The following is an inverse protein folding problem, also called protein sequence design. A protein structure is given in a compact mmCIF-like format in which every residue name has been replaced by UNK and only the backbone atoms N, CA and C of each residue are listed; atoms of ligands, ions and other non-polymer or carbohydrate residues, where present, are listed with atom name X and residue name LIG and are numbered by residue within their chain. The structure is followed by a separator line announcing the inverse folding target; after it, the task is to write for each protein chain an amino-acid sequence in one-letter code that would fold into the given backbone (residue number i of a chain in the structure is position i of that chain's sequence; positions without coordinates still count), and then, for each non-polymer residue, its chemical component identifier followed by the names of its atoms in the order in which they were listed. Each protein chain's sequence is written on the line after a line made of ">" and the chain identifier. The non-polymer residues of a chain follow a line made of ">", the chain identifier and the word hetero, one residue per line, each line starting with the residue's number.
data_IF_210299845487
#
_entry.id   IF_210299845487
#
_cell.length_a   1.000
_cell.length_b   1.000
_cell.length_c   1.000
_cell.angle_alpha   90.00
_cell.angle_beta   90.00
_cell.angle_gamma   90.00
#
_symmetry.space_group_name_H-M   'P 1'
#
loop_
_entity.id
_entity.type
_entity.pdbx_description
1 polymer ?
#
# COMPACT_ATOMS: atom_id res chain seq x y z
N UNK A 1 40.07 12.64 -33.73
CA UNK A 1 38.87 12.53 -32.74
C UNK A 1 38.58 13.33 -32.00
N UNK A 2 38.23 14.76 -31.49
CA UNK A 2 38.13 15.43 -30.66
C UNK A 2 38.02 15.68 -29.32
N UNK A 3 38.32 15.06 -28.10
CA UNK A 3 38.08 14.51 -26.86
C UNK A 3 37.02 15.22 -26.17
N UNK A 4 36.07 16.37 -26.44
CA UNK A 4 34.77 17.26 -26.40
C UNK A 4 33.98 16.12 -27.27
N UNK A 5 33.85 15.63 -28.10
CA UNK A 5 33.00 14.88 -28.98
C UNK A 5 32.83 13.30 -28.25
N UNK A 6 33.70 12.76 -27.52
CA UNK A 6 33.81 11.46 -26.79
C UNK A 6 33.23 11.50 -25.51
N UNK A 7 33.15 12.71 -24.93
CA UNK A 7 33.05 13.19 -23.41
C UNK A 7 31.08 13.94 -23.36
N UNK A 8 30.40 13.99 -24.85
CA UNK A 8 29.53 14.11 -24.93
C UNK A 8 28.47 12.73 -25.31
N UNK A 9 29.37 11.74 -26.27
CA UNK A 9 28.66 10.24 -25.84
C UNK A 9 28.69 9.53 -25.04
N UNK A 10 29.64 9.49 -24.21
CA UNK A 10 29.67 9.06 -22.47
C UNK A 10 28.60 9.39 -22.17
N UNK A 11 28.48 10.79 -22.21
CA UNK A 11 27.07 11.31 -21.31
C UNK A 11 26.04 11.15 -21.69
N UNK A 12 25.70 11.21 -22.57
CA UNK A 12 24.65 10.90 -23.65
C UNK A 12 24.40 9.16 -23.10
N UNK A 13 25.11 8.32 -22.83
CA UNK A 13 24.78 6.99 -23.18
C UNK A 13 24.45 6.83 -21.15
N UNK A 14 25.46 7.75 -20.18
CA UNK A 14 25.02 7.30 -19.13
C UNK A 14 23.52 7.60 -18.81
N UNK A 15 23.06 8.76 -19.38
CA UNK A 15 21.85 8.90 -19.42
C UNK A 15 20.23 8.17 -19.73
N UNK A 16 21.09 7.17 -20.38
CA UNK A 16 19.69 6.09 -21.28
C UNK A 16 19.44 5.28 -19.69
N UNK A 17 20.54 4.98 -19.20
CA UNK A 17 20.80 3.61 -17.87
C UNK A 17 19.75 4.11 -16.87
N UNK A 18 19.10 5.44 -16.62
CA UNK A 18 18.68 5.26 -15.51
C UNK A 18 16.82 5.36 -15.96
N UNK A 19 16.38 4.93 -16.91
CA UNK A 19 15.04 4.09 -16.79
C UNK A 19 14.75 3.55 -16.05
N UNK A 20 14.81 2.92 -14.97
CA UNK A 20 14.09 2.67 -13.71
C UNK A 20 12.82 3.20 -13.77
N UNK A 21 11.52 2.82 -14.04
CA UNK A 21 10.26 3.17 -14.30
C UNK A 21 10.38 2.24 -12.84
N UNK A 22 9.90 2.76 -11.68
CA UNK A 22 9.55 2.26 -10.22
C UNK A 22 8.13 2.43 -10.12
N UNK A 23 6.80 2.13 -11.36
CA UNK A 23 5.74 2.38 -11.32
C UNK A 23 5.54 0.64 -10.38
N UNK A 24 4.44 1.15 -9.38
CA UNK A 24 3.54 -0.21 -8.87
C UNK A 24 3.13 -1.20 -9.74
N UNK A 25 2.46 -2.38 -9.76
CA UNK A 25 1.56 -3.17 -10.04
C UNK A 25 1.09 -2.61 -11.03
N UNK A 26 0.35 -2.98 -12.66
CA UNK A 26 -0.71 -2.57 -13.30
C UNK A 26 -1.91 -3.29 -12.93
N UNK A 27 -2.79 -2.33 -12.44
CA UNK A 27 -4.48 -2.99 -11.85
C UNK A 27 -5.17 -3.26 -13.24
N UNK A 28 -4.87 -2.90 -14.46
CA UNK A 28 -5.58 -3.36 -15.67
C UNK A 28 -6.29 -4.38 -16.02
N UNK A 29 -7.28 -4.61 -16.20
CA UNK A 29 -7.86 -5.65 -15.79
C UNK A 29 -8.31 -6.68 -15.38
N UNK A 30 -7.63 -6.01 -13.68
CA UNK A 30 -8.19 -6.93 -12.87
C UNK A 30 -8.95 -6.92 -12.21
N UNK A 31 -10.26 -8.01 -11.52
CA UNK A 31 -11.35 -7.67 -10.84
C UNK A 31 -10.93 -6.81 -10.09
N UNK A 32 -12.44 -6.30 -10.09
CA UNK A 32 -13.25 -5.78 -8.33
C UNK A 32 -13.49 -6.54 -7.27
N UNK A 33 -13.59 -6.13 -6.36
CA UNK A 33 -14.03 -6.46 -4.98
C UNK A 33 -15.30 -7.11 -5.56
N UNK A 34 -15.83 -8.29 -5.28
CA UNK A 34 -17.18 -8.91 -5.35
C UNK A 34 -17.68 -9.10 -3.82
N UNK A 35 -16.79 -9.78 -2.76
CA UNK A 35 -16.83 -10.56 -1.65
C UNK A 35 -15.98 -10.84 -0.75
N UNK A 36 -16.16 -10.88 0.75
CA UNK A 36 -15.24 -11.47 1.50
C UNK A 36 -14.76 -12.75 0.64
N UNK A 37 -13.55 -13.42 0.71
CA UNK A 37 -13.36 -15.12 0.80
C UNK A 37 -13.88 -15.45 2.18
N UNK A 38 -14.43 -16.85 1.96
CA UNK A 38 -14.67 -17.06 3.20
C UNK A 38 -13.36 -17.63 4.12
N UNK A 39 -13.79 -17.39 5.74
CA UNK A 39 -12.66 -17.73 6.39
C UNK A 39 -11.93 -18.73 6.64
N UNK A 40 -10.52 -19.09 6.67
CA UNK A 40 -10.38 -20.56 6.40
C UNK A 40 -9.89 -20.58 8.76
N UNK A 41 -10.06 -21.81 8.50
CA UNK A 41 -10.27 -22.02 10.07
C UNK A 41 -9.03 -22.28 10.75
N UNK A 42 -7.52 -21.99 10.14
CA UNK A 42 -6.38 -22.46 10.93
C UNK A 42 -6.20 -21.05 10.55
N UNK A 43 -6.29 -20.36 9.94
CA UNK A 43 -5.81 -18.35 9.95
C UNK A 43 -7.18 -17.58 9.73
N UNK A 44 -6.51 -16.00 10.38
CA UNK A 44 -6.78 -14.89 10.06
C UNK A 44 -7.41 -14.69 8.60
N UNK A 45 -7.89 -14.15 8.02
CA UNK A 45 -8.47 -13.65 6.41
C UNK A 45 -8.12 -11.94 6.60
N UNK A 46 -6.58 -11.33 6.53
CA UNK A 46 -6.77 -9.82 6.08
C UNK A 46 -6.41 -9.70 4.54
N UNK A 47 -7.38 -8.28 5.00
CA UNK A 47 -7.33 -8.00 3.43
C UNK A 47 -6.72 -6.08 3.90
N UNK A 48 -5.72 -6.10 2.91
CA UNK A 48 -4.97 -5.09 2.63
C UNK A 48 -5.66 -4.10 1.83
N UNK A 49 -5.81 -3.14 1.97
CA UNK A 49 -6.64 -2.38 1.04
C UNK A 49 -6.32 -0.77 0.76
N UNK A 50 -6.23 0.00 -0.83
CA UNK A 50 -6.20 1.28 -0.58
C UNK A 50 -6.84 1.75 -1.66
N UNK A 51 -7.74 2.74 -1.27
CA UNK A 51 -8.66 3.33 -2.07
C UNK A 51 -7.80 4.39 -3.08
N UNK A 52 -8.36 4.43 -4.56
CA UNK A 52 -7.95 5.47 -5.23
C UNK A 52 -7.71 6.96 -4.72
N UNK A 53 -6.76 7.01 -4.87
CA UNK A 53 -6.21 8.73 -4.04
C UNK A 53 -5.24 9.30 -5.56
N UNK A 54 -6.12 10.96 -5.24
CA UNK A 54 -5.72 11.74 -6.35
C UNK A 54 -3.95 11.93 -6.27
N UNK A 55 -3.48 12.09 -5.10
CA UNK A 55 -1.94 12.55 -4.13
C UNK A 55 -1.86 10.77 -3.84
N UNK A 56 0.00 10.77 -4.23
CA UNK A 56 0.29 9.74 -3.85
C UNK A 56 0.07 8.65 -4.90
N UNK A 57 -0.47 8.72 -5.26
CA UNK A 57 -1.32 7.31 -7.12
C UNK A 57 -0.33 6.80 -6.85
N UNK A 58 1.11 7.22 -7.25
CA UNK A 58 1.95 6.77 -8.12
C UNK A 58 3.01 5.96 -6.88
N UNK A 59 2.68 5.93 -5.65
CA UNK A 59 3.25 5.25 -4.39
C UNK A 59 2.61 3.95 -4.27
N UNK A 60 3.55 3.05 -4.11
CA UNK A 60 3.04 1.57 -4.57
C UNK A 60 3.75 0.84 -2.85
N UNK A 61 3.35 1.34 -1.62
CA UNK A 61 3.87 0.84 -0.37
C UNK A 61 3.80 -0.94 -0.29
N UNK A 62 4.74 -1.26 -0.24
CA UNK A 62 5.48 -2.75 0.35
C UNK A 62 4.83 -3.13 1.63
N UNK A 63 3.71 -4.27 2.20
CA UNK A 63 3.72 -4.58 3.10
C UNK A 63 3.97 -5.61 3.61
N UNK A 64 4.33 -5.78 4.51
CA UNK A 64 4.91 -6.71 5.30
C UNK A 64 4.76 -7.44 6.94
N UNK A 65 4.39 -8.29 7.08
CA UNK A 65 4.18 -9.46 8.45
C UNK A 65 5.32 -9.92 8.71
N UNK A 66 5.36 -9.25 10.33
CA UNK A 66 7.07 -9.80 10.88
C UNK A 66 7.97 -10.19 10.05
N UNK A 67 8.57 -8.85 9.42
CA UNK A 67 9.49 -8.79 8.50
C UNK A 67 9.47 -9.33 7.02
N UNK A 68 8.20 -10.14 7.14
CA UNK A 68 8.43 -11.15 5.43
C UNK A 68 7.10 -10.29 4.56
N UNK A 69 7.64 -9.84 3.43
CA UNK A 69 7.12 -9.29 2.26
C UNK A 69 5.61 -10.25 2.51
N UNK A 70 4.62 -9.66 1.89
CA UNK A 70 2.95 -10.11 1.96
C UNK A 70 2.25 -10.12 1.10
N UNK A 71 2.69 -8.56 0.42
CA UNK A 71 2.42 -7.96 -0.77
C UNK A 71 2.78 -6.87 -1.03
N UNK A 72 2.72 -5.63 -2.06
CA UNK A 72 2.52 -4.76 -2.62
C UNK A 72 0.91 -3.46 -2.74
N UNK A 73 0.85 -2.67 -1.85
CA UNK A 73 -0.64 -2.16 -2.07
C UNK A 73 -0.62 -0.15 -2.92
N UNK A 74 -0.41 -0.33 -4.18
CA UNK A 74 -0.90 0.47 -5.11
C UNK A 74 -2.29 1.24 -4.96
N UNK A 75 -2.27 2.32 -5.04
CA UNK A 75 -3.50 2.93 -5.33
C UNK A 75 -4.69 2.59 -6.14
N UNK A 76 -5.59 2.24 -5.56
CA UNK A 76 -6.96 1.54 -6.09
C UNK A 76 -7.10 -0.13 -5.71
N UNK A 77 -6.03 -0.64 -4.88
CA UNK A 77 -6.18 -1.95 -5.25
C UNK A 77 -5.98 -2.60 -4.09
N UNK A 78 -6.47 -3.62 -3.57
CA UNK A 78 -7.00 -4.86 -2.63
C UNK A 78 -5.84 -5.83 -2.99
N UNK A 79 -5.14 -6.39 -1.70
CA UNK A 79 -5.04 -8.18 -1.31
C UNK A 79 -5.58 -8.77 -0.20
N UNK A 80 -5.47 -10.00 -0.13
CA UNK A 80 -5.81 -10.73 1.36
C UNK A 80 -4.62 -11.76 1.42
N UNK A 81 -3.98 -11.11 2.74
CA UNK A 81 -3.14 -12.74 3.25
C UNK A 81 -3.61 -13.37 3.94
N UNK A 82 -3.15 -14.50 4.04
CA UNK A 82 -3.36 -15.38 5.55
C UNK A 82 -2.22 -14.92 6.56
N UNK A 83 -3.04 -14.75 7.84
CA UNK A 83 -2.49 -14.71 8.90
C UNK A 83 -2.39 -15.65 10.20
N UNK A 84 -1.64 -16.34 10.17
CA UNK A 84 -2.03 -16.82 12.51
C UNK A 84 -2.51 -16.33 13.30
N UNK A 85 -2.95 -16.97 13.92
CA UNK A 85 -3.46 -16.10 15.43
C UNK A 85 -2.36 -15.65 16.02
N UNK A 86 -3.00 -14.71 16.83
CA UNK A 86 -1.74 -13.96 17.20
C UNK A 86 -1.53 -12.27 17.26
N UNK A 87 -0.79 -11.66 17.85
CA UNK A 87 0.32 -10.82 17.54
C UNK A 87 1.05 -10.52 16.61
N UNK A 88 1.14 -9.45 15.23
CA UNK A 88 1.98 -9.65 14.84
C UNK A 88 1.89 -7.97 14.24
N UNK A 89 3.58 -8.00 14.00
CA UNK A 89 4.19 -6.27 13.56
C UNK A 89 4.06 -6.39 12.04
N UNK A 90 3.32 -5.22 11.62
CA UNK A 90 2.84 -4.86 9.93
C UNK A 90 3.97 -4.20 9.79
N UNK A 91 4.22 -3.94 8.81
CA UNK A 91 5.64 -2.47 8.40
C UNK A 91 5.15 -2.23 6.98
N UNK A 92 4.35 -1.06 6.65
CA UNK A 92 3.86 -0.67 5.51
C UNK A 92 5.59 0.49 5.05
N UNK A 93 6.31 0.08 4.08
CA UNK A 93 7.27 0.57 3.16
C UNK A 93 7.24 1.06 2.12
N UNK A 94 7.78 2.16 1.61
CA UNK A 94 8.42 2.44 0.01
C UNK A 94 9.22 3.15 0.06
N UNK A 95 9.79 3.12 -1.07
CA UNK A 95 11.53 3.42 -1.37
C UNK A 95 11.36 5.00 -1.10
N UNK A 96 12.44 5.38 0.00
CA UNK A 96 12.93 6.57 0.37
C UNK A 96 12.60 7.79 -0.50
N UNK A 97 13.07 7.92 -2.08
CA UNK A 97 12.93 8.75 -2.86
C UNK A 97 11.54 9.21 -3.28
N UNK A 98 10.49 8.31 -3.20
CA UNK A 98 9.13 8.58 -3.68
C UNK A 98 8.39 8.95 -2.54
N UNK A 99 8.22 8.66 -1.45
CA UNK A 99 7.11 8.74 -0.39
C UNK A 99 7.59 8.32 1.12
N UNK A 100 7.71 9.59 2.38
CA UNK A 100 7.69 8.97 3.47
C UNK A 100 6.43 8.88 4.01
N UNK A 101 5.11 9.15 3.35
CA UNK A 101 4.18 9.26 4.40
C UNK A 101 3.14 7.77 4.55
N UNK A 102 3.88 6.66 3.48
CA UNK A 102 3.14 5.27 3.39
C UNK A 102 4.15 4.51 4.24
N UNK A 103 5.23 5.23 5.12
CA UNK A 103 6.28 4.42 5.70
C UNK A 103 5.52 4.38 7.22
N UNK A 104 5.25 3.11 7.84
CA UNK A 104 4.40 2.86 9.11
C UNK A 104 4.66 1.96 9.51
N UNK A 105 4.87 1.35 10.90
CA UNK A 105 4.84 0.61 11.34
C UNK A 105 3.60 0.47 12.73
N UNK A 106 2.90 -0.93 12.73
CA UNK A 106 2.45 -0.33 13.79
C UNK A 106 1.94 -2.57 13.97
N UNK A 107 1.50 -2.84 15.24
CA UNK A 107 1.00 -4.23 15.62
C UNK A 107 -0.70 -4.29 15.37
N UNK A 108 -0.73 -5.39 14.86
CA UNK A 108 -2.02 -6.16 15.06
C UNK A 108 -2.08 -7.46 16.04
N UNK A 109 -3.51 -8.08 16.25
CA UNK A 109 -3.74 -9.24 16.78
C UNK A 109 -4.73 -9.57 15.90
N UNK A 110 -5.07 -11.07 15.73
CA UNK A 110 -6.05 -11.80 14.85
C UNK A 110 -6.12 -12.81 15.55
N UNK A 111 -6.98 -13.69 15.19
CA UNK A 111 -7.72 -14.69 15.74
C UNK A 111 -8.22 -15.57 14.51
N UNK A 112 -8.03 -16.85 14.10
CA UNK A 112 -8.32 -17.60 12.98
C UNK A 112 -9.89 -17.60 12.83
N UNK A 113 -10.03 -17.83 11.87
CA UNK A 113 -11.52 -17.52 11.22
C UNK A 113 -12.15 -16.67 10.87
N UNK A 114 -11.40 -15.58 11.21
CA UNK A 114 -11.75 -14.40 11.76
C UNK A 114 -11.43 -13.61 10.16
N UNK A 115 -12.18 -12.35 9.73
CA UNK A 115 -11.92 -11.47 8.70
C UNK A 115 -11.55 -10.05 8.86
N UNK A 116 -10.53 -9.85 8.50
CA UNK A 116 -10.12 -8.09 9.38
C UNK A 116 -10.10 -7.32 7.94
N UNK A 117 -9.61 -6.02 8.14
CA UNK A 117 -9.98 -4.96 6.96
C UNK A 117 -8.83 -4.07 7.71
N UNK A 118 -7.89 -4.11 6.88
CA UNK A 118 -6.58 -2.78 6.94
C UNK A 118 -6.33 -2.21 5.64
N UNK A 119 -6.82 -0.73 6.28
CA UNK A 119 -7.40 0.33 5.32
C UNK A 119 -5.85 1.18 4.92
N UNK A 120 -5.06 1.29 4.19
CA UNK A 120 -3.94 2.77 3.93
C UNK A 120 -5.27 3.70 3.44
N UNK A 121 -5.66 4.88 4.37
CA UNK A 121 -6.83 6.04 4.40
C UNK A 121 -5.79 6.91 4.05
N UNK A 122 -6.70 8.37 3.23
CA UNK A 122 -5.80 9.47 3.15
C UNK A 122 -7.27 10.25 3.12
N UNK A 123 -6.71 11.42 3.99
CA UNK A 123 -8.24 12.62 4.28
C UNK A 123 -7.66 14.21 4.84
N UNK A 124 -8.33 14.75 4.13
CA UNK A 124 -7.91 16.59 4.20
C UNK A 124 -8.56 16.85 6.02
N UNK A 125 -9.16 15.83 6.68
CA UNK A 125 -9.45 16.06 7.83
C UNK A 125 -8.84 15.21 8.83
N UNK A 126 -8.50 15.38 9.59
CA UNK A 126 -7.97 14.80 10.62
C UNK A 126 -9.26 13.81 11.37
N UNK A 127 -8.08 12.16 12.11
CA UNK A 127 -8.77 11.01 12.10
C UNK A 127 -9.67 11.35 13.78
N UNK A 128 -10.75 10.77 13.82
CA UNK A 128 -11.40 10.98 15.46
C UNK A 128 -12.29 9.58 15.53
N UNK A 129 -11.85 8.46 14.65
CA UNK A 129 -13.08 7.29 14.76
C UNK A 129 -12.72 6.00 15.68
N UNK A 130 -11.40 6.47 16.28
CA UNK A 130 -10.42 5.02 16.84
C UNK A 130 -9.83 3.93 15.95
N UNK A 131 -10.30 4.11 14.86
CA UNK A 131 -9.50 3.05 14.29
C UNK A 131 -8.01 2.98 13.85
N UNK A 132 -7.42 4.09 14.33
CA UNK A 132 -6.27 3.75 13.68
C UNK A 132 -4.81 3.12 14.16
N UNK A 133 -4.11 2.55 13.88
CA UNK A 133 -3.33 1.48 14.04
C UNK A 133 -1.96 2.61 13.39
N UNK A 134 -1.40 2.50 14.69
CA UNK A 134 -0.03 2.99 15.03
C UNK A 134 -0.40 4.76 14.97
N UNK A 135 0.74 5.23 14.25
CA UNK A 135 -0.19 6.86 14.23
C UNK A 135 -0.27 7.80 12.46
N UNK A 136 -0.84 8.78 12.95
CA UNK A 136 -1.51 9.45 12.20
C UNK A 136 -0.22 10.33 11.32
N UNK A 137 -0.05 10.43 9.81
CA UNK A 137 0.80 11.70 9.47
C UNK A 137 0.09 12.18 8.55
N UNK A 138 0.70 13.75 9.12
CA UNK A 138 0.21 14.91 9.13
C UNK A 138 1.15 15.43 8.26
N UNK A 139 1.06 15.73 6.81
CA UNK A 139 1.88 16.65 5.43
C UNK A 139 0.58 17.70 5.09
N UNK A 140 1.60 19.17 4.72
CA UNK A 140 0.92 19.60 3.63
C UNK A 140 1.48 19.24 2.36
N UNK A 141 0.50 19.53 1.44
CA UNK A 141 1.05 19.43 -0.07
C UNK A 141 0.35 20.55 -0.88
N UNK A 142 0.54 21.43 -1.76
CA UNK A 142 -0.03 22.34 -2.62
C UNK A 142 -0.72 23.10 -1.48
N UNK A 143 -0.29 23.51 0.05
CA UNK A 143 -1.28 24.19 0.68
C UNK A 143 -2.43 23.74 1.28
N UNK A 144 -2.50 22.53 0.72
CA UNK A 144 -3.49 21.88 1.45
C UNK A 144 -2.59 20.45 2.36
N UNK A 145 -3.44 20.85 3.62
CA UNK A 145 -3.14 19.34 4.60
C UNK A 145 -3.79 17.85 4.80
N UNK A 146 -3.01 17.09 4.45
CA UNK A 146 -3.26 15.79 4.53
C UNK A 146 -2.71 15.04 5.52
N UNK A 147 -3.75 13.95 5.64
CA UNK A 147 -3.80 13.22 6.74
C UNK A 147 -3.58 11.63 6.43
N UNK A 148 -2.24 10.80 6.81
CA UNK A 148 -2.70 9.34 6.29
C UNK A 148 -2.09 8.83 7.38
N UNK A 149 -3.23 7.71 7.42
CA UNK A 149 -2.84 6.58 8.47
C UNK A 149 -3.28 4.85 7.91
N UNK A 150 -2.91 4.35 8.45
CA UNK A 150 -3.48 2.39 8.85
C UNK A 150 -4.45 2.58 9.72
N UNK A 151 -5.66 1.74 9.36
CA UNK A 151 -6.70 1.82 10.15
C UNK A 151 -7.29 0.45 10.07
N UNK A 152 -7.28 0.00 11.14
CA UNK A 152 -8.59 -0.99 11.11
C UNK A 152 -9.91 -1.20 10.93
N UNK A 153 -10.50 -1.12 9.98
CA UNK A 153 -11.76 -0.31 9.70
C UNK A 153 -12.81 -2.23 10.12
N UNK A 154 -14.28 -1.40 10.60
CA UNK A 154 -14.80 -2.59 10.81
C UNK A 154 -15.63 -2.62 9.51
N UNK A 155 -15.85 -4.36 9.21
CA UNK A 155 -16.27 -4.67 7.93
C UNK A 155 -17.12 -3.75 7.03
N UNK A 156 -18.60 -3.72 7.86
CA UNK A 156 -19.75 -3.02 7.07
C UNK A 156 -19.28 -1.81 6.23
N UNK A 157 -17.84 -0.76 6.77
CA UNK A 157 -17.41 0.68 6.31
C UNK A 157 -16.48 0.33 5.13
N UNK A 158 -15.80 -1.54 4.99
CA UNK A 158 -14.66 -2.00 4.42
C UNK A 158 -15.40 -2.39 3.58
N UNK A 159 -16.31 -2.71 3.46
CA UNK A 159 -17.26 -3.35 2.04
C UNK A 159 -17.56 -2.52 1.56
N UNK A 160 -18.35 -1.18 2.32
CA UNK A 160 -18.59 -0.16 0.85
C UNK A 160 -17.38 0.52 0.46
N UNK A 161 -16.22 0.90 0.92
CA UNK A 161 -15.07 1.27 0.01
C UNK A 161 -14.23 0.36 -0.65
N UNK A 162 -13.56 -0.86 -0.42
CA UNK A 162 -13.13 -2.09 -0.97
C UNK A 162 -13.32 -2.18 -2.25
N UNK A 163 -14.62 -2.67 -2.05
CA UNK A 163 -15.54 -2.77 -3.66
C UNK A 163 -15.43 -1.90 -5.06
N UNK A 164 -14.34 -0.91 -4.58
CA UNK A 164 -14.14 -0.02 -5.77
C UNK A 164 -12.39 -0.24 -5.91
N UNK A 165 -11.60 -1.35 -4.89
CA UNK A 165 -10.69 -1.63 -5.26
C UNK A 165 -10.39 -2.78 -6.47
N UNK A 166 -9.31 -2.92 -7.18
CA UNK A 166 -8.98 -3.98 -7.78
C UNK A 166 -7.90 -5.16 -7.32
N UNK A 167 -8.19 -6.43 -7.48
CA UNK A 167 -7.53 -7.30 -6.66
C UNK A 167 -5.97 -7.10 -7.29
N UNK A 168 -4.93 -7.15 -6.59
CA UNK A 168 -3.33 -7.50 -6.98
C UNK A 168 -3.16 -8.61 -7.52
N UNK A 169 -2.40 -8.53 -9.28
CA UNK A 169 -2.09 -9.68 -9.59
C UNK A 169 -1.36 -10.45 -8.67
N UNK A 170 -1.63 -11.49 -8.85
CA UNK A 170 -0.63 -12.80 -8.45
C UNK A 170 0.83 -12.61 -8.58
N UNK A 171 1.68 -12.16 -9.52
CA UNK A 171 2.88 -12.12 -9.63
C UNK A 171 3.26 -11.37 -8.73
N UNK A 172 2.60 -10.35 -7.95
CA UNK A 172 2.70 -8.56 -7.41
C UNK A 172 2.76 -8.72 -5.62
N UNK A 173 2.58 -10.33 -5.69
CA UNK A 173 2.43 -10.72 -4.04
C UNK A 173 3.66 -10.93 -3.65
#
# INVERSE_FOLDING_TARGET
>A
MKRSTLLWVGLFAGLVSLTGCISGPDLKGQPFFTSPAEPRADEATVYFYRTAASIGSGVAPTIQVDGRTVGSLPSGSFFKAGIPAGKHSVASTSPPIISGMVNQRFDITVENGKVYYIADQLSTSDYKDGQTLGEVDGRRFSGTMFYSRYALVPAEEALRSIKWCQELPATAR
#
